data_IF_656375858035
#
_entry.id   IF_656375858035
#
_cell.length_a   1.000
_cell.length_b   1.000
_cell.length_c   1.000
_cell.angle_alpha   90.00
_cell.angle_beta   90.00
_cell.angle_gamma   90.00
#
_symmetry.space_group_name_H-M   'P 1'
#
loop_
_entity.id
_entity.type
_entity.pdbx_description
1 polymer ?
#
# COMPACT_ATOMS: atom_id res chain seq x y z
N UNK A 1 1.05 -3.05 -23.73
CA UNK A 1 2.16 -3.48 -25.23
C UNK A 1 3.37 -2.27 -24.83
N UNK A 2 3.68 -2.11 -23.62
CA UNK A 2 5.13 -1.14 -23.56
C UNK A 2 5.88 -1.95 -23.51
N UNK A 3 6.50 -3.01 -24.53
CA UNK A 3 7.81 -3.09 -24.79
C UNK A 3 8.98 -2.29 -25.30
N UNK A 4 8.83 -1.06 -25.75
CA UNK A 4 9.78 -0.49 -26.12
C UNK A 4 10.90 0.31 -24.92
N UNK A 5 10.72 -0.27 -23.28
CA UNK A 5 11.77 0.48 -22.45
C UNK A 5 12.94 -0.60 -22.49
N UNK A 6 12.49 -1.89 -22.79
CA UNK A 6 13.20 -3.35 -22.25
C UNK A 6 14.30 -3.21 -23.84
N UNK A 7 13.67 -3.11 -24.65
CA UNK A 7 13.93 -3.31 -26.02
C UNK A 7 15.86 -2.53 -26.44
N UNK A 8 16.01 -1.84 -25.02
CA UNK A 8 17.07 -0.13 -25.44
C UNK A 8 17.81 -1.05 -24.23
N UNK A 9 17.54 -2.20 -23.92
CA UNK A 9 18.92 -2.41 -22.98
C UNK A 9 18.72 -2.19 -21.64
N UNK A 10 18.97 -2.58 -20.53
CA UNK A 10 19.29 -2.66 -19.12
C UNK A 10 19.36 -1.19 -18.73
N UNK A 11 20.05 -0.41 -19.45
CA UNK A 11 21.21 0.67 -19.31
C UNK A 11 22.22 0.38 -18.29
N UNK A 12 22.85 1.44 -17.58
CA UNK A 12 23.98 1.20 -16.70
C UNK A 12 23.37 1.39 -15.33
N UNK A 13 23.80 0.27 -14.36
CA UNK A 13 23.22 0.29 -12.97
C UNK A 13 23.84 1.95 -12.28
N UNK A 14 22.31 2.42 -11.56
CA UNK A 14 22.79 3.36 -11.23
C UNK A 14 23.44 3.53 -10.01
N UNK A 15 24.59 3.75 -9.22
CA UNK A 15 24.82 3.19 -8.07
C UNK A 15 23.93 3.88 -7.06
N UNK A 16 23.63 4.82 -7.28
CA UNK A 16 22.70 5.61 -6.08
C UNK A 16 21.43 4.94 -5.70
N UNK A 17 20.87 4.20 -6.33
CA UNK A 17 19.66 3.49 -6.49
C UNK A 17 20.14 2.24 -5.78
N UNK A 18 20.81 1.63 -6.53
CA UNK A 18 21.46 0.00 -5.88
C UNK A 18 22.08 0.52 -4.37
N UNK A 19 22.71 1.82 -3.74
CA UNK A 19 22.94 1.72 -2.28
C UNK A 19 21.57 2.36 -1.51
N UNK A 20 20.79 3.06 -2.48
CA UNK A 20 19.34 3.02 -1.52
C UNK A 20 18.13 1.62 -1.39
N UNK A 21 18.57 1.00 -2.49
CA UNK A 21 17.95 -0.18 -2.09
C UNK A 21 18.82 -1.25 -1.33
N UNK A 22 20.03 -1.34 -1.35
CA UNK A 22 20.79 -1.93 -0.34
C UNK A 22 19.95 -1.96 1.11
N UNK A 23 20.16 -0.23 1.54
CA UNK A 23 19.64 0.21 2.49
C UNK A 23 18.96 -0.07 3.01
N UNK A 24 17.38 -0.37 1.93
CA UNK A 24 16.18 -0.51 2.26
C UNK A 24 15.72 -2.05 2.78
N UNK A 25 16.68 -2.54 2.00
CA UNK A 25 17.17 -4.29 2.25
C UNK A 25 17.71 -4.36 3.83
N UNK A 26 18.41 -4.03 4.37
CA UNK A 26 18.96 -3.66 5.72
C UNK A 26 17.78 -3.44 7.06
N UNK A 27 17.65 -1.80 6.66
CA UNK A 27 16.45 -1.75 7.10
C UNK A 27 15.75 -2.62 7.34
N UNK A 28 14.52 -3.32 6.51
CA UNK A 28 14.14 -4.49 6.52
C UNK A 28 14.15 -5.61 7.23
N UNK A 29 15.75 -6.01 6.81
CA UNK A 29 16.34 -7.28 7.97
C UNK A 29 16.27 -7.00 9.43
N UNK A 30 16.59 -5.68 10.20
CA UNK A 30 16.30 -5.08 11.06
C UNK A 30 14.79 -5.11 11.88
N UNK A 31 14.07 -4.93 10.89
CA UNK A 31 12.40 -4.72 11.41
C UNK A 31 12.32 -6.42 11.62
N UNK A 32 12.48 -7.24 10.99
CA UNK A 32 12.13 -8.25 11.18
C UNK A 32 12.93 -9.62 12.06
N UNK A 33 14.27 -9.11 12.30
CA UNK A 33 15.48 -10.28 12.82
C UNK A 33 15.23 -10.63 14.65
N UNK A 34 14.23 -9.89 15.10
CA UNK A 34 13.75 -10.00 16.33
C UNK A 34 12.53 -10.63 16.30
N UNK A 35 12.29 -11.24 15.46
CA UNK A 35 10.89 -11.76 15.44
C UNK A 35 9.70 -11.00 14.98
N UNK A 36 8.42 -12.11 14.89
CA UNK A 36 7.26 -11.56 14.72
C UNK A 36 6.54 -10.13 16.16
N UNK A 37 7.23 -10.75 17.27
CA UNK A 37 6.93 -10.00 18.46
C UNK A 37 7.11 -8.61 18.53
N UNK A 38 8.33 -8.52 18.25
CA UNK A 38 9.66 -7.32 18.21
C UNK A 38 8.55 -6.07 16.55
N UNK A 39 8.56 -7.09 15.57
CA UNK A 39 8.03 -6.58 14.51
C UNK A 39 6.68 -5.31 14.83
N UNK A 40 5.87 -6.63 15.24
CA UNK A 40 4.58 -5.81 15.62
C UNK A 40 4.89 -4.68 16.75
N UNK A 41 5.78 -4.67 17.32
CA UNK A 41 6.11 -3.07 18.00
C UNK A 41 6.03 -1.81 17.17
N UNK A 42 7.23 -2.71 15.79
CA UNK A 42 7.59 -1.63 15.35
C UNK A 42 6.43 -1.26 14.36
N UNK A 43 5.22 -2.40 14.09
CA UNK A 43 4.19 -1.65 13.04
C UNK A 43 3.29 -0.58 13.64
N UNK A 44 2.97 -0.98 14.78
CA UNK A 44 2.16 0.16 15.73
C UNK A 44 2.66 1.55 15.25
N UNK A 45 3.83 1.91 15.09
CA UNK A 45 4.87 3.46 14.39
C UNK A 45 4.27 3.22 13.62
N UNK A 46 4.95 2.40 12.08
CA UNK A 46 4.45 2.50 11.28
C UNK A 46 3.16 2.49 10.83
N UNK A 47 2.35 2.58 11.10
CA UNK A 47 0.57 2.37 11.08
C UNK A 47 0.39 3.56 11.41
N UNK A 48 0.70 4.48 12.62
CA UNK A 48 -0.12 5.20 13.09
C UNK A 48 0.90 6.79 12.59
N UNK A 49 1.87 6.50 11.85
CA UNK A 49 2.66 7.90 11.42
C UNK A 49 2.10 8.10 10.23
N UNK A 50 1.92 7.43 9.03
CA UNK A 50 0.80 7.79 7.90
C UNK A 50 -0.44 7.95 8.16
N UNK A 51 -1.43 7.83 9.02
CA UNK A 51 -2.50 8.27 9.56
C UNK A 51 -2.37 9.58 10.11
N UNK A 52 -1.30 9.79 10.77
CA UNK A 52 -1.40 11.43 11.51
C UNK A 52 -1.31 12.00 10.22
N UNK A 53 -0.11 11.76 9.44
CA UNK A 53 0.50 12.42 7.94
C UNK A 53 -1.03 12.77 7.47
N UNK A 54 -1.78 12.14 6.81
CA UNK A 54 -2.58 11.66 6.14
C UNK A 54 -3.89 12.71 7.33
N UNK A 55 -3.83 13.03 8.20
CA UNK A 55 -4.74 14.12 8.81
C UNK A 55 -4.14 15.36 8.73
N UNK A 56 -3.02 15.61 9.10
CA UNK A 56 -2.49 17.06 8.50
C UNK A 56 -2.62 17.46 7.32
N UNK A 57 -2.30 16.46 6.44
CA UNK A 57 -2.24 16.56 4.71
C UNK A 57 -3.99 16.76 4.48
N UNK A 58 -4.90 16.46 5.23
CA UNK A 58 -6.41 16.53 5.03
C UNK A 58 -6.74 17.97 5.54
N UNK A 59 -6.16 18.14 6.44
CA UNK A 59 -6.53 19.33 7.31
C UNK A 59 -6.21 20.93 6.22
N UNK A 60 -4.62 20.54 5.91
CA UNK A 60 -4.08 21.20 4.89
C UNK A 60 -4.94 21.27 3.66
N UNK A 61 -5.04 19.95 3.14
CA UNK A 61 -6.03 20.14 1.80
C UNK A 61 -7.02 20.74 1.74
N UNK A 62 -7.99 20.49 2.94
CA UNK A 62 -9.24 21.30 2.80
C UNK A 62 -9.22 22.88 3.21
N UNK A 63 -7.91 23.17 3.66
CA UNK A 63 -7.72 24.56 3.60
C UNK A 63 -7.42 25.48 2.78
N UNK A 64 -6.53 24.71 1.48
CA UNK A 64 -6.30 25.39 0.27
C UNK A 64 -7.62 25.69 -0.39
N UNK A 65 -7.53 27.05 -0.92
CA UNK A 65 -8.21 27.46 -2.03
C UNK A 65 -8.52 26.85 -3.15
N UNK A 66 -10.09 26.66 -3.52
CA UNK A 66 -10.43 25.78 -4.56
C UNK A 66 -10.52 23.98 -3.72
N UNK A 67 -10.31 23.71 -2.79
CA UNK A 67 -10.30 22.54 -2.60
C UNK A 67 -11.87 21.81 -3.27
N UNK A 68 -12.80 22.53 -2.73
CA UNK A 68 -13.98 21.91 -2.92
C UNK A 68 -14.20 21.70 -4.28
N UNK A 69 -13.66 22.02 -5.26
CA UNK A 69 -13.21 21.72 -7.08
C UNK A 69 -12.95 20.48 -7.03
N UNK A 70 -11.80 19.66 -6.28
CA UNK A 70 -11.29 18.62 -6.10
C UNK A 70 -12.38 17.40 -6.00
N UNK A 71 -12.61 18.01 -4.37
CA UNK A 71 -13.71 17.02 -4.08
C UNK A 71 -14.76 16.75 -5.08
N UNK A 72 -15.28 17.74 -5.61
CA UNK A 72 -16.05 17.35 -6.65
C UNK A 72 -15.98 16.76 -7.98
N UNK A 73 -15.00 17.15 -8.00
CA UNK A 73 -14.23 16.09 -9.34
C UNK A 73 -14.47 14.69 -8.74
N UNK A 74 -14.01 14.47 -7.73
CA UNK A 74 -13.58 13.17 -6.91
C UNK A 74 -14.87 12.59 -6.90
N UNK A 75 -16.36 12.98 -6.55
CA UNK A 75 -17.37 12.70 -6.25
C UNK A 75 -18.71 12.61 -7.44
N UNK A 76 -18.36 13.26 -8.08
CA UNK A 76 -18.94 12.82 -8.75
C UNK A 76 -19.34 11.43 -10.14
N UNK A 77 -20.63 11.28 -9.74
CA UNK A 77 -20.43 9.66 -10.29
C UNK A 77 -21.20 9.73 -11.73
N UNK A 78 -20.06 8.80 -12.58
CA UNK A 78 -20.44 8.65 -14.04
C UNK A 78 -21.05 7.64 -13.96
N UNK A 79 -22.25 7.23 -13.92
CA UNK A 79 -23.30 5.98 -14.08
C UNK A 79 -23.05 5.28 -15.46
N UNK A 80 -22.53 6.15 -16.28
CA UNK A 80 -22.29 5.27 -17.79
C UNK A 80 -21.04 4.18 -17.90
N UNK A 81 -20.13 4.55 -16.93
CA UNK A 81 -19.23 3.49 -16.58
C UNK A 81 -19.41 2.13 -15.98
N UNK A 82 -20.89 2.18 -15.02
CA UNK A 82 -21.15 0.55 -14.51
C UNK A 82 -21.31 -0.53 -15.19
N UNK A 83 -22.10 -0.37 -16.74
CA UNK A 83 -22.39 -1.00 -17.70
C UNK A 83 -20.94 -1.86 -18.05
N UNK A 84 -19.32 -1.19 -17.62
CA UNK A 84 -17.98 -1.39 -18.61
C UNK A 84 -17.81 -2.94 -17.77
N UNK A 85 -17.88 -3.80 -18.18
CA UNK A 85 -16.76 -5.20 -17.26
C UNK A 85 -15.62 -5.00 -16.41
N UNK A 86 -14.87 -3.84 -17.50
CA UNK A 86 -13.55 -3.41 -17.18
C UNK A 86 -13.20 -2.38 -15.34
N UNK A 87 -14.37 -1.90 -15.55
CA UNK A 87 -14.89 -0.98 -14.07
C UNK A 87 -14.96 -2.32 -12.69
N UNK A 88 -15.69 -3.50 -13.61
CA UNK A 88 -15.68 -4.22 -12.16
C UNK A 88 -13.85 -5.37 -12.11
N UNK A 89 -13.70 -5.29 -13.06
CA UNK A 89 -12.40 -6.26 -12.88
C UNK A 89 -11.58 -5.62 -12.39
N UNK A 90 -10.97 -4.14 -12.38
CA UNK A 90 -10.59 -3.19 -11.75
C UNK A 90 -10.55 -2.94 -10.17
N UNK A 91 -12.19 -2.75 -9.59
CA UNK A 91 -12.49 -3.04 -8.47
C UNK A 91 -12.42 -4.21 -7.96
N UNK A 92 -12.23 -5.24 -8.51
CA UNK A 92 -11.98 -6.63 -7.90
C UNK A 92 -10.58 -6.55 -7.46
N UNK A 93 -9.75 -6.37 -8.57
CA UNK A 93 -8.88 -6.68 -8.26
C UNK A 93 -8.20 -5.57 -7.27
N UNK A 94 -8.12 -4.46 -7.14
CA UNK A 94 -7.76 -3.53 -6.46
C UNK A 94 -7.97 -3.99 -5.01
N UNK A 95 -9.63 -4.72 -4.45
CA UNK A 95 -9.69 -5.39 -3.43
C UNK A 95 -8.84 -6.09 -3.12
N UNK A 96 -8.53 -6.92 -3.95
CA UNK A 96 -7.70 -8.35 -4.02
C UNK A 96 -6.60 -7.93 -2.81
N UNK A 97 -5.89 -7.03 -3.80
CA UNK A 97 -4.67 -6.50 -3.68
C UNK A 97 -4.75 -5.31 -2.50
N UNK A 98 -5.63 -4.67 -2.12
CA UNK A 98 -5.61 -3.97 -0.87
C UNK A 98 -5.28 -5.23 0.36
N UNK A 99 -6.35 -6.27 0.48
CA UNK A 99 -6.65 -7.44 2.04
C UNK A 99 -5.35 -8.25 1.42
N UNK A 100 -4.28 -8.20 0.44
CA UNK A 100 -3.35 -9.15 0.50
C UNK A 100 -3.99 -10.85 -0.01
N UNK A 101 -5.10 -11.08 -0.31
CA UNK A 101 -5.49 -12.04 -0.47
C UNK A 101 -4.84 -13.07 -1.08
N UNK A 102 -4.83 -14.46 -1.01
CA UNK A 102 -3.60 -15.33 -1.28
C UNK A 102 -2.46 -15.02 -1.58
N UNK A 103 -1.43 -13.95 -0.74
CA UNK A 103 -0.13 -13.77 -0.65
C UNK A 103 0.35 -14.78 0.81
N UNK A 104 -0.65 -15.31 1.41
CA UNK A 104 -0.04 -16.26 2.63
C UNK A 104 0.32 -15.35 3.69
N UNK A 105 0.74 -14.13 3.44
CA UNK A 105 1.01 -12.94 4.71
C UNK A 105 -0.01 -13.66 6.05
N UNK A 106 -1.16 -13.17 5.34
CA UNK A 106 -2.44 -13.43 6.69
C UNK A 106 -2.46 -14.55 7.32
N UNK A 107 -2.10 -15.87 6.34
CA UNK A 107 -2.10 -17.05 6.88
C UNK A 107 -0.82 -17.13 8.14
N UNK A 108 0.44 -16.42 7.63
CA UNK A 108 1.65 -16.47 8.74
C UNK A 108 1.54 -15.96 10.14
N UNK A 109 0.70 -15.00 9.84
CA UNK A 109 0.68 -13.79 10.70
C UNK A 109 -0.88 -14.45 12.22
N UNK A 110 -1.47 -15.05 11.36
CA UNK A 110 -2.44 -15.73 11.92
C UNK A 110 -2.12 -16.94 12.75
N UNK A 111 -1.24 -17.65 12.07
CA UNK A 111 -0.15 -18.59 12.83
C UNK A 111 0.46 -18.99 14.50
N UNK A 112 0.75 -17.03 14.39
CA UNK A 112 1.14 -16.66 15.72
C UNK A 112 0.13 -16.24 16.72
N UNK A 113 -1.19 -16.71 16.40
CA UNK A 113 -2.16 -16.49 17.15
C UNK A 113 -2.54 -17.53 18.39
N UNK A 114 -2.97 -16.79 19.29
CA UNK A 114 -3.23 -17.83 20.37
C UNK A 114 -4.48 -18.71 20.05
N UNK A 115 -4.84 -20.15 20.23
CA UNK A 115 -5.87 -21.07 19.69
C UNK A 115 -6.83 -21.03 19.72
N UNK A 116 -7.23 -20.16 21.39
CA UNK A 116 -8.57 -19.71 21.58
C UNK A 116 -8.60 -18.10 21.05
N UNK A 117 -8.43 -17.45 20.62
CA UNK A 117 -8.55 -16.16 19.83
C UNK A 117 -9.57 -16.27 18.65
N UNK A 118 -10.68 -15.02 19.05
CA UNK A 118 -11.72 -15.25 18.06
C UNK A 118 -11.60 -14.06 16.48
N UNK A 119 -11.31 -14.70 16.00
CA UNK A 119 -10.47 -14.58 14.29
C UNK A 119 -12.18 -13.53 13.94
N UNK A 120 -13.09 -13.82 13.89
CA UNK A 120 -14.48 -13.30 13.27
C UNK A 120 -14.69 -12.12 13.84
N UNK A 121 -14.03 -11.44 14.69
CA UNK A 121 -13.78 -9.87 15.04
C UNK A 121 -12.68 -9.28 14.89
#
# INVERSE_FOLDING_TARGET
MDDQGLAAGLGRMQWELALCLLLAWVACYFCIWKGVKYFGKVVYFTVAFPFFLLIILFIRGVTLPGAWTGIMYYMYPDLSRIGNGYVWYNAVTEVLYSYAICQGVLTALSSYNRYKYDCYK
#
